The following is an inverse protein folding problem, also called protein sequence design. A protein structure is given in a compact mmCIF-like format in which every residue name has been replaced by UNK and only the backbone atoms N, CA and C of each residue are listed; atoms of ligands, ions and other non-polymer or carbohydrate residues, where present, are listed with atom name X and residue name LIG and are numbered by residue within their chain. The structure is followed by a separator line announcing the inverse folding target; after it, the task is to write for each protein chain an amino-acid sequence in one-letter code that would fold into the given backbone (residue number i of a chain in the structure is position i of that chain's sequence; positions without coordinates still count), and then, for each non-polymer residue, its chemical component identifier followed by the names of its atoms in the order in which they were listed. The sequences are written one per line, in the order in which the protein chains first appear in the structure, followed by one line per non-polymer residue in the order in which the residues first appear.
data_IF_222846198994
#
_entry.id   IF_222846198994
#
_cell.length_a   1.000
_cell.length_b   1.000
_cell.length_c   1.000
_cell.angle_alpha   90.00
_cell.angle_beta   90.00
_cell.angle_gamma   90.00
#
_symmetry.space_group_name_H-M   'P 1'
#
loop_
_entity.id
_entity.type
_entity.pdbx_description
1 polymer ?
#
# COMPACT_ATOMS: atom_id res chain seq x y z
N UNK A 1 -49.24 34.42 -51.67
CA UNK A 1 -49.32 33.32 -50.91
C UNK A 1 -48.33 32.27 -50.84
N UNK A 2 -47.51 32.65 -51.23
CA UNK A 2 -46.57 31.47 -51.81
C UNK A 2 -44.93 31.34 -51.18
N UNK A 3 -44.86 32.69 -50.42
CA UNK A 3 -43.88 32.69 -49.15
C UNK A 3 -43.76 32.31 -47.80
N UNK A 4 -45.02 32.03 -47.36
CA UNK A 4 -45.36 31.33 -46.37
C UNK A 4 -45.23 30.40 -46.04
N UNK A 5 -45.36 29.32 -47.02
CA UNK A 5 -45.53 27.84 -47.36
C UNK A 5 -44.07 27.26 -47.16
N UNK A 6 -43.24 28.33 -48.09
CA UNK A 6 -42.03 27.12 -48.17
C UNK A 6 -40.73 27.79 -46.68
N UNK A 7 -41.62 28.53 -45.78
CA UNK A 7 -40.88 28.48 -44.35
C UNK A 7 -41.26 27.78 -43.52
N UNK A 8 -42.25 26.99 -43.58
CA UNK A 8 -42.57 25.58 -42.79
C UNK A 8 -41.95 24.53 -43.42
N UNK A 9 -41.90 24.71 -44.55
CA UNK A 9 -41.16 22.98 -44.70
C UNK A 9 -39.77 23.28 -44.51
N UNK A 10 -39.33 24.38 -44.62
CA UNK A 10 -37.65 24.75 -44.29
C UNK A 10 -37.58 24.33 -42.96
N UNK A 11 -38.42 24.66 -42.28
CA UNK A 11 -38.26 24.70 -40.47
C UNK A 11 -38.80 23.52 -40.41
N UNK A 12 -39.82 22.18 -40.53
CA UNK A 12 -39.72 21.24 -40.69
C UNK A 12 -39.04 20.22 -40.97
N UNK A 13 -38.16 20.49 -42.11
CA UNK A 13 -37.12 19.94 -41.90
C UNK A 13 -35.90 20.18 -41.46
N UNK A 14 -35.64 21.18 -40.74
CA UNK A 14 -34.62 21.67 -39.95
C UNK A 14 -34.67 21.24 -38.71
N UNK A 15 -36.13 20.43 -38.32
CA UNK A 15 -36.41 19.98 -36.46
C UNK A 15 -36.08 18.77 -37.02
N UNK A 16 -36.67 17.89 -38.34
CA UNK A 16 -36.17 16.33 -38.70
C UNK A 16 -34.78 15.69 -38.82
N UNK A 17 -34.11 16.98 -39.23
CA UNK A 17 -32.34 16.75 -39.14
C UNK A 17 -32.26 16.81 -37.88
N UNK A 18 -32.29 17.52 -37.02
CA UNK A 18 -31.68 17.48 -35.52
C UNK A 18 -32.36 16.31 -35.22
N UNK A 19 -33.30 15.71 -34.94
CA UNK A 19 -33.68 14.37 -34.31
C UNK A 19 -32.97 12.97 -34.77
N UNK A 20 -32.55 13.16 -36.20
CA UNK A 20 -31.38 12.21 -36.97
C UNK A 20 -30.01 11.97 -36.53
N UNK A 21 -29.80 13.27 -36.28
CA UNK A 21 -28.24 13.86 -35.63
C UNK A 21 -28.04 12.94 -33.85
N UNK A 22 -29.37 13.27 -33.46
CA UNK A 22 -29.70 13.00 -32.02
C UNK A 22 -29.75 11.27 -32.17
N UNK A 23 -30.03 10.48 -32.73
CA UNK A 23 -30.55 9.37 -32.81
C UNK A 23 -29.18 8.46 -32.78
N UNK A 24 -28.26 8.71 -33.37
CA UNK A 24 -26.89 7.92 -33.69
C UNK A 24 -26.13 8.04 -32.60
N UNK A 25 -26.32 8.68 -31.60
CA UNK A 25 -25.60 9.81 -30.80
C UNK A 25 -25.66 8.12 -29.19
N UNK A 26 -26.70 7.66 -29.94
CA UNK A 26 -27.48 6.57 -28.98
C UNK A 26 -26.99 5.21 -28.63
N UNK A 27 -26.04 5.18 -30.41
CA UNK A 27 -25.63 4.10 -31.04
C UNK A 27 -24.36 3.42 -30.90
N UNK A 28 -23.50 4.33 -30.42
CA UNK A 28 -21.86 3.78 -30.28
C UNK A 28 -21.44 4.18 -28.91
N UNK A 29 -22.23 3.92 -28.02
CA UNK A 29 -21.14 3.68 -26.26
C UNK A 29 -21.01 2.07 -26.23
N UNK A 30 -20.15 1.22 -27.23
CA UNK A 30 -19.16 0.82 -26.96
C UNK A 30 -17.86 0.55 -27.57
N UNK A 31 -17.13 0.83 -27.04
CA UNK A 31 -15.26 0.34 -28.06
C UNK A 31 -14.98 1.83 -28.75
N UNK A 32 -14.51 2.85 -28.03
CA UNK A 32 -13.38 3.61 -28.33
C UNK A 32 -12.78 4.75 -27.28
N UNK A 33 -12.65 4.33 -25.79
CA UNK A 33 -12.45 5.38 -25.75
C UNK A 33 -11.97 4.94 -24.19
N UNK A 34 -10.94 3.85 -24.32
CA UNK A 34 -9.56 3.69 -23.20
C UNK A 34 -8.86 4.56 -23.36
N UNK A 35 -8.20 4.86 -22.56
CA UNK A 35 -7.44 6.51 -22.36
C UNK A 35 -8.04 7.42 -21.76
N UNK A 36 -8.66 7.46 -20.57
CA UNK A 36 -8.78 8.14 -19.60
C UNK A 36 -9.08 8.02 -18.53
N UNK A 37 -8.00 7.73 -17.74
CA UNK A 37 -8.24 6.87 -16.25
C UNK A 37 -6.91 6.46 -15.65
N UNK A 38 -6.29 6.75 -14.95
CA UNK A 38 -4.94 6.35 -14.14
C UNK A 38 -3.63 6.17 -14.77
N UNK A 39 -3.33 7.82 -14.44
CA UNK A 39 -2.21 7.80 -14.77
C UNK A 39 -1.43 9.29 -13.65
N UNK A 40 -2.79 9.81 -13.27
CA UNK A 40 -2.49 11.04 -12.04
C UNK A 40 -2.87 10.50 -10.72
N UNK A 41 -3.00 9.60 -10.53
CA UNK A 41 -3.32 9.25 -9.20
C UNK A 41 -2.53 8.36 -8.71
N UNK A 42 -1.25 7.94 -9.48
CA UNK A 42 -0.18 6.63 -9.33
C UNK A 42 0.85 7.10 -8.78
N UNK A 43 1.22 8.78 -9.47
CA UNK A 43 2.40 9.00 -8.93
C UNK A 43 1.90 10.09 -7.25
N UNK A 44 0.67 10.76 -7.01
CA UNK A 44 0.72 11.29 -6.08
C UNK A 44 0.97 10.28 -4.42
N UNK A 45 0.53 9.21 -5.04
CA UNK A 45 0.03 8.25 -4.08
C UNK A 45 1.28 7.36 -3.70
N UNK A 46 2.46 7.51 -4.85
CA UNK A 46 3.91 7.33 -4.72
C UNK A 46 4.83 8.08 -3.91
N UNK A 47 4.87 9.23 -3.87
CA UNK A 47 5.51 10.03 -3.70
C UNK A 47 5.07 10.44 -2.09
N UNK A 48 3.77 10.11 -1.84
CA UNK A 48 3.51 10.48 -0.77
C UNK A 48 3.57 9.23 0.54
N UNK A 49 3.45 8.07 0.07
CA UNK A 49 4.20 6.76 0.13
C UNK A 49 5.86 7.07 0.95
N UNK A 50 6.20 7.31 -0.30
CA UNK A 50 7.82 7.66 -0.43
C UNK A 50 8.20 8.52 0.74
N UNK A 51 7.60 9.75 0.96
CA UNK A 51 7.75 10.51 2.31
C UNK A 51 7.65 9.82 3.52
N UNK A 52 6.00 8.87 3.72
CA UNK A 52 6.07 7.95 5.31
C UNK A 52 7.38 7.56 5.25
N UNK A 53 7.89 6.84 4.08
CA UNK A 53 8.79 5.73 4.90
C UNK A 53 10.28 6.53 5.09
N UNK A 54 10.28 7.96 4.23
CA UNK A 54 11.65 8.68 4.66
C UNK A 54 11.39 8.88 6.23
N UNK A 55 10.35 9.29 6.49
CA UNK A 55 9.84 10.16 8.01
C UNK A 55 10.17 8.61 9.26
N UNK A 56 9.48 7.56 8.62
CA UNK A 56 9.89 6.51 9.28
C UNK A 56 10.92 5.96 9.59
N UNK A 57 11.91 6.14 8.89
CA UNK A 57 13.35 5.47 8.78
C UNK A 57 14.12 6.67 9.85
N UNK A 58 14.05 7.74 9.40
CA UNK A 58 14.30 9.02 9.95
C UNK A 58 14.04 9.12 11.87
N UNK A 59 12.58 8.58 12.17
CA UNK A 59 12.37 8.29 13.32
C UNK A 59 12.98 7.22 14.05
N UNK A 60 12.95 6.23 13.65
CA UNK A 60 13.78 4.85 13.93
C UNK A 60 15.00 5.24 14.29
N UNK A 61 15.59 5.54 13.34
CA UNK A 61 17.22 6.49 13.14
C UNK A 61 17.41 6.94 14.74
N UNK A 62 16.14 8.38 15.04
CA UNK A 62 16.56 9.34 15.79
C UNK A 62 16.34 8.14 17.44
N UNK A 63 15.02 7.62 17.27
CA UNK A 63 14.98 6.31 18.31
C UNK A 63 16.05 5.64 18.90
N UNK A 64 16.91 5.07 17.67
CA UNK A 64 17.99 4.06 18.14
C UNK A 64 18.97 5.09 18.70
N UNK A 65 19.41 5.99 17.72
CA UNK A 65 20.39 7.00 18.65
C UNK A 65 20.05 7.89 19.74
N UNK A 66 18.77 7.92 20.31
CA UNK A 66 18.50 8.21 21.94
C UNK A 66 18.70 7.52 22.80
N UNK A 67 17.97 6.24 22.39
CA UNK A 67 17.74 5.21 23.42
C UNK A 67 18.17 3.64 22.80
N UNK A 68 18.57 3.05 21.83
CA UNK A 68 18.67 1.94 21.71
C UNK A 68 20.41 1.56 21.17
N UNK A 69 21.15 2.17 21.71
CA UNK A 69 22.33 1.72 21.26
C UNK A 69 23.41 1.12 21.87
N UNK A 70 22.75 0.33 22.64
CA UNK A 70 23.60 -0.86 23.66
C UNK A 70 22.32 -1.75 23.59
N UNK A 71 22.76 -3.00 23.38
CA UNK A 71 21.96 -4.69 23.47
C UNK A 71 21.40 -4.51 24.79
N UNK A 72 21.74 -3.83 26.20
CA UNK A 72 21.11 -3.87 27.59
C UNK A 72 19.69 -2.88 27.04
N UNK A 73 20.10 -1.47 26.74
CA UNK A 73 19.22 -1.00 26.45
C UNK A 73 17.81 -1.44 25.44
N UNK A 74 18.16 -2.43 24.32
CA UNK A 74 17.47 -2.88 23.43
C UNK A 74 16.50 -3.86 24.27
N UNK A 75 17.39 -4.62 24.97
CA UNK A 75 16.27 -5.83 25.72
C UNK A 75 15.81 -4.95 26.91
N UNK A 76 16.37 -3.99 27.58
CA UNK A 76 15.44 -3.22 28.67
C UNK A 76 13.92 -2.31 28.42
N UNK A 77 13.84 -1.93 27.18
CA UNK A 77 12.62 -1.45 26.40
C UNK A 77 11.59 -1.76 25.82
N UNK A 78 12.51 -3.48 25.21
CA UNK A 78 11.52 -4.04 24.82
C UNK A 78 10.32 -5.03 25.50
N UNK A 79 11.12 -5.17 27.07
CA UNK A 79 10.05 -5.72 27.60
C UNK A 79 9.82 -5.13 28.78
N UNK A 80 9.52 -3.80 28.52
CA UNK A 80 8.57 -3.03 29.18
C UNK A 80 7.15 -3.33 28.93
N UNK A 81 6.30 -3.06 29.88
CA UNK A 81 4.95 -2.90 29.38
C UNK A 81 4.22 -1.84 28.80
N UNK A 82 4.16 -2.46 27.56
CA UNK A 82 3.12 -1.44 26.52
C UNK A 82 2.25 -0.68 26.86
N UNK A 83 1.37 -1.56 27.72
CA UNK A 83 -0.07 -1.07 27.82
C UNK A 83 0.38 0.44 29.35
N UNK A 84 1.16 0.29 29.95
CA UNK A 84 1.70 1.24 31.28
C UNK A 84 2.78 1.90 31.06
N UNK A 85 3.37 2.18 29.69
CA UNK A 85 3.90 2.51 29.10
C UNK A 85 3.87 4.20 29.14
N UNK A 86 4.23 5.42 28.89
CA UNK A 86 4.14 6.83 28.56
C UNK A 86 4.04 6.46 26.68
N UNK A 87 3.37 7.58 26.35
CA UNK A 87 2.88 7.57 24.88
C UNK A 87 4.33 8.44 24.68
N UNK A 88 5.57 8.66 25.04
CA UNK A 88 6.65 8.86 24.36
C UNK A 88 7.75 7.49 24.45
N UNK A 89 7.22 6.24 25.18
CA UNK A 89 7.88 5.38 25.16
C UNK A 89 7.64 4.57 24.32
N UNK A 90 5.90 4.32 23.91
CA UNK A 90 6.01 3.26 23.11
C UNK A 90 6.49 3.40 21.58
N UNK A 91 6.87 4.15 21.23
CA UNK A 91 7.50 3.87 19.97
C UNK A 91 9.39 3.42 19.94
N UNK A 92 9.35 3.75 21.25
CA UNK A 92 10.78 3.42 21.33
C UNK A 92 10.42 1.36 22.03
N UNK A 93 9.47 1.51 22.77
CA UNK A 93 9.51 -0.21 23.56
C UNK A 93 8.98 -1.14 21.90
N UNK A 94 7.85 -0.50 20.81
CA UNK A 94 8.09 -0.85 19.65
C UNK A 94 9.08 -1.26 18.28
N UNK A 95 10.37 -0.61 18.62
CA UNK A 95 11.54 0.22 18.11
C UNK A 95 12.36 -1.11 18.73
N UNK A 96 12.50 -0.88 19.83
CA UNK A 96 13.40 -2.66 20.46
C UNK A 96 12.68 -4.28 20.29
N UNK A 97 11.23 -4.40 20.07
CA UNK A 97 10.62 -5.46 20.00
C UNK A 97 10.85 -5.36 18.50
N UNK A 98 10.60 -4.79 17.48
CA UNK A 98 10.64 -4.77 16.30
C UNK A 98 12.72 -5.31 16.01
N UNK A 99 13.90 -4.36 16.80
CA UNK A 99 15.18 -5.09 16.88
C UNK A 99 14.93 -6.37 17.18
N UNK A 100 14.43 -7.32 18.43
CA UNK A 100 14.40 -8.70 18.42
C UNK A 100 14.39 -9.76 18.15
N UNK A 101 12.66 -8.89 17.57
CA UNK A 101 11.89 -10.01 16.39
C UNK A 101 12.78 -10.16 14.76
N UNK A 102 13.38 -9.23 14.38
CA UNK A 102 14.48 -9.42 13.14
C UNK A 102 15.24 -10.41 13.35
N UNK A 103 16.12 -10.88 14.47
CA UNK A 103 16.83 -11.39 14.69
C UNK A 103 16.82 -12.73 14.34
N UNK A 104 15.16 -13.47 14.50
CA UNK A 104 15.12 -14.76 14.07
C UNK A 104 14.44 -14.80 12.69
N UNK A 105 14.35 -15.59 12.06
CA UNK A 105 13.21 -16.75 11.18
C UNK A 105 12.16 -17.21 11.96
N UNK A 106 11.10 -16.73 11.82
CA UNK A 106 10.39 -17.58 12.04
C UNK A 106 8.82 -16.95 10.92
N UNK A 107 7.85 -17.59 11.66
CA UNK A 107 6.40 -17.90 10.68
C UNK A 107 5.13 -17.53 11.36
N UNK A 108 4.17 -16.40 10.56
CA UNK A 108 3.04 -15.99 11.04
C UNK A 108 2.35 -17.41 11.74
N UNK A 109 1.97 -17.60 13.32
CA UNK A 109 1.67 -18.63 13.65
C UNK A 109 0.04 -19.13 12.57
N UNK A 110 0.04 -20.49 12.91
CA UNK A 110 -0.65 -21.22 12.06
C UNK A 110 0.28 -21.63 10.65
N UNK A 111 0.84 -21.03 10.47
CA UNK A 111 1.88 -21.36 8.73
C UNK A 111 2.87 -22.39 9.18
N UNK A 112 3.29 -23.45 8.69
CA UNK A 112 4.82 -24.21 8.27
C UNK A 112 5.46 -23.23 7.24
N UNK A 113 6.66 -22.90 8.43
CA UNK A 113 7.79 -22.40 7.16
C UNK A 113 8.60 -23.54 7.48
N UNK A 114 9.51 -23.44 6.16
CA UNK A 114 10.80 -24.35 6.21
C UNK A 114 11.95 -23.96 5.33
N UNK A 115 13.03 -24.21 5.75
CA UNK A 115 14.56 -24.03 4.97
C UNK A 115 14.86 -25.31 4.46
N UNK A 116 14.13 -25.24 3.10
CA UNK A 116 15.09 -26.28 2.24
C UNK A 116 16.86 -26.34 2.03
N UNK A 117 17.53 -27.89 1.82
CA UNK A 117 18.59 -27.66 1.12
C UNK A 117 18.88 -27.50 -0.05
N UNK A 118 19.94 -26.93 -0.52
CA UNK A 118 20.07 -27.07 -2.50
C UNK A 118 19.61 -28.46 -3.09
N UNK A 119 18.99 -29.75 -2.42
CA UNK A 119 18.40 -30.87 -3.00
C UNK A 119 17.39 -31.28 -2.52
N UNK A 120 16.57 -29.61 -2.03
CA UNK A 120 15.00 -29.85 -1.74
C UNK A 120 14.98 -30.71 -0.35
N UNK A 121 15.71 -31.28 0.81
CA UNK A 121 15.62 -31.64 1.53
C UNK A 121 15.15 -30.61 2.67
N UNK A 122 14.02 -30.81 3.77
CA UNK A 122 14.05 -30.05 5.18
C UNK A 122 15.40 -29.88 6.35
N UNK A 123 15.77 -28.36 5.77
CA UNK A 123 17.06 -28.56 6.93
C UNK A 123 16.79 -28.07 8.41
N UNK A 124 15.90 -27.42 8.06
CA UNK A 124 15.16 -26.62 9.05
C UNK A 124 13.66 -26.39 9.44
N UNK A 125 12.61 -26.65 10.47
CA UNK A 125 11.40 -25.96 10.19
C UNK A 125 11.45 -24.71 11.44
N UNK A 126 10.93 -23.79 10.97
CA UNK A 126 10.65 -22.15 11.32
C UNK A 126 9.90 -22.87 12.22
N UNK A 127 10.03 -21.69 13.53
CA UNK A 127 8.94 -21.84 14.27
C UNK A 127 7.83 -20.67 14.18
N UNK A 128 6.97 -20.87 14.82
CA UNK A 128 5.73 -19.59 14.81
C UNK A 128 6.22 -18.44 15.80
N UNK A 129 5.73 -17.54 15.37
CA UNK A 129 6.00 -16.26 16.31
C UNK A 129 5.69 -16.44 17.71
N UNK A 130 4.60 -16.66 17.90
CA UNK A 130 3.61 -17.04 19.20
C UNK A 130 4.88 -18.10 19.92
N UNK A 131 5.82 -18.89 19.82
CA UNK A 131 6.72 -19.99 20.31
C UNK A 131 8.01 -19.13 20.59
N UNK A 132 8.12 -17.78 20.18
CA UNK A 132 9.67 -17.67 20.07
C UNK A 132 9.27 -16.08 21.08
N UNK A 133 7.92 -15.42 20.78
CA UNK A 133 7.83 -13.91 21.30
C UNK A 133 6.77 -13.67 22.44
N UNK A 134 6.71 -13.20 23.60
CA UNK A 134 5.64 -13.10 24.61
C UNK A 134 4.17 -12.85 23.78
N UNK A 135 3.22 -13.18 24.45
CA UNK A 135 1.77 -13.15 23.99
C UNK A 135 1.45 -11.97 23.39
N UNK A 136 2.10 -11.02 24.49
CA UNK A 136 1.63 -9.34 24.18
C UNK A 136 2.44 -8.73 23.12
N UNK A 137 3.26 -9.53 22.30
CA UNK A 137 3.99 -8.61 21.33
C UNK A 137 3.11 -9.05 20.00
N UNK A 138 3.35 -8.50 19.53
CA UNK A 138 2.75 -7.81 18.04
C UNK A 138 3.81 -8.13 16.80
N UNK A 139 3.21 -8.65 15.86
CA UNK A 139 4.19 -8.49 14.69
C UNK A 139 4.31 -7.18 13.92
N UNK A 140 5.94 -6.88 13.69
CA UNK A 140 6.12 -5.45 13.26
C UNK A 140 5.63 -5.32 11.97
N UNK A 141 5.23 -4.18 11.94
CA UNK A 141 4.28 -3.13 10.28
C UNK A 141 5.15 -2.67 10.01
N UNK A 142 6.12 -2.73 8.83
CA UNK A 142 6.87 -2.00 8.37
C UNK A 142 6.08 -1.49 7.09
N UNK A 143 6.26 0.31 6.62
CA UNK A 143 5.83 0.28 5.29
C UNK A 143 6.78 -0.12 4.50
N UNK A 144 5.98 -0.79 3.19
CA UNK A 144 6.79 -1.63 2.21
C UNK A 144 6.30 -0.52 0.90
N UNK A 145 7.65 0.04 0.21
CA UNK A 145 7.90 0.68 -1.04
C UNK A 145 8.33 -0.39 -1.87
N UNK A 146 7.66 -0.87 -2.76
CA UNK A 146 8.09 -1.67 -3.92
C UNK A 146 8.89 -0.79 -5.50
N UNK A 147 10.02 -1.02 -5.21
CA UNK A 147 11.09 -0.47 -6.03
C UNK A 147 10.45 -1.70 -7.23
N UNK A 148 9.92 -0.26 -8.49
CA UNK A 148 9.32 -1.00 -9.65
C UNK A 148 10.91 -0.85 -10.66
N UNK A 149 11.71 -0.21 -10.03
CA UNK A 149 12.48 0.00 -11.45
C UNK A 149 13.52 -1.12 -11.81
N UNK A 150 13.05 -2.12 -11.05
CA UNK A 150 13.87 -3.43 -11.51
C UNK A 150 12.92 -4.08 -12.78
N UNK A 151 11.98 -3.73 -12.68
CA UNK A 151 10.69 -4.22 -13.56
C UNK A 151 10.85 -3.19 -15.31
N UNK A 152 11.40 -1.94 -15.03
CA UNK A 152 11.63 -0.94 -16.34
C UNK A 152 12.61 -0.89 -17.06
N UNK A 153 13.48 -2.01 -17.30
CA UNK A 153 14.76 -3.08 -17.85
C UNK A 153 14.18 -3.76 -19.21
#
# INVERSE_FOLDING_TARGET
MHRALMKRKLWCVLISMTCIIAATLMGTQTYALQITGEDFASEETSEERQKEYLLYQENDKKIETKYLQTEANIQHYAYLNFEKASEELKPVILAARSRIICRYSWVADGISGRILDKNGNIKEELPQFSELFPEDWEEPVYPVVVDLSYYES
#
